data_IF_993099208645
#
_entry.id   IF_993099208645
#
_cell.length_a   1.000
_cell.length_b   1.000
_cell.length_c   1.000
_cell.angle_alpha   90.00
_cell.angle_beta   90.00
_cell.angle_gamma   90.00
#
_symmetry.space_group_name_H-M   'P 1'
#
loop_
_entity.id
_entity.type
_entity.pdbx_description
1 polymer ?
#
# COMPACT_ATOMS: atom_id res chain seq x y z
N UNK A 1 14.69 -14.30 -12.28
CA UNK A 1 14.25 -12.97 -12.82
C UNK A 1 13.26 -13.60 -14.52
N UNK A 2 12.67 -12.93 -15.47
CA UNK A 2 12.38 -13.01 -16.53
C UNK A 2 12.64 -12.79 -17.65
N UNK A 3 13.79 -12.94 -18.95
CA UNK A 3 14.09 -12.05 -19.69
C UNK A 3 14.04 -12.73 -20.86
N UNK A 4 13.43 -12.38 -22.14
CA UNK A 4 12.78 -12.88 -23.00
C UNK A 4 12.30 -14.27 -22.71
N UNK A 5 11.39 -14.43 -22.17
CA UNK A 5 10.95 -15.81 -21.68
C UNK A 5 11.82 -17.01 -20.80
N UNK A 6 12.77 -16.50 -21.24
CA UNK A 6 13.86 -17.46 -20.27
C UNK A 6 14.24 -17.56 -18.51
N UNK A 7 14.11 -18.21 -18.07
CA UNK A 7 14.52 -17.61 -16.82
C UNK A 7 16.15 -17.52 -16.31
N UNK A 8 16.30 -16.41 -15.76
CA UNK A 8 17.50 -16.34 -15.28
C UNK A 8 17.84 -16.41 -13.84
N UNK A 9 18.70 -17.50 -13.58
CA UNK A 9 18.73 -17.23 -12.64
C UNK A 9 19.90 -16.16 -11.64
N UNK A 10 19.70 -16.24 -10.30
CA UNK A 10 20.32 -14.69 -9.97
C UNK A 10 20.32 -15.19 -7.90
N UNK A 11 21.74 -14.80 -8.03
CA UNK A 11 21.88 -15.28 -6.72
C UNK A 11 22.14 -14.00 -5.46
N UNK A 12 22.10 -12.77 -6.62
CA UNK A 12 22.03 -11.33 -6.00
C UNK A 12 21.15 -10.21 -6.76
N UNK A 13 20.50 -9.35 -5.97
CA UNK A 13 19.87 -8.40 -7.02
C UNK A 13 20.25 -7.44 -6.38
N UNK A 14 20.45 -6.45 -7.03
CA UNK A 14 20.94 -4.50 -6.50
C UNK A 14 19.36 -4.15 -6.89
N UNK A 15 18.23 -4.70 -7.10
CA UNK A 15 17.02 -3.73 -7.24
C UNK A 15 16.29 -3.89 -5.91
N UNK A 16 16.15 -4.55 -4.97
CA UNK A 16 15.13 -4.70 -4.28
C UNK A 16 16.14 -3.87 -3.38
N UNK A 17 14.99 -3.25 -1.54
CA UNK A 17 15.46 -2.63 -0.79
C UNK A 17 16.95 -3.14 -0.06
N UNK A 18 18.02 -2.63 0.34
CA UNK A 18 19.54 -3.44 0.98
C UNK A 18 19.19 -3.99 2.08
N UNK A 19 17.83 -4.47 3.12
CA UNK A 19 17.68 -5.58 3.53
C UNK A 19 17.13 -6.77 3.32
N UNK A 20 16.53 -6.61 1.80
CA UNK A 20 16.48 -8.20 1.23
C UNK A 20 17.72 -8.33 0.28
N UNK A 21 18.22 -7.55 0.22
CA UNK A 21 19.74 -7.75 -0.46
C UNK A 21 20.53 -8.05 0.04
N UNK A 22 20.82 -8.39 1.53
CA UNK A 22 21.45 -8.98 2.59
C UNK A 22 20.82 -9.90 3.43
N UNK A 23 19.72 -9.88 3.55
CA UNK A 23 19.02 -11.47 4.00
C UNK A 23 18.84 -12.51 2.67
N UNK A 24 18.70 -12.20 1.88
CA UNK A 24 18.16 -13.31 0.18
C UNK A 24 19.10 -14.36 0.07
N UNK A 25 20.17 -13.86 0.32
CA UNK A 25 21.48 -14.87 -0.08
C UNK A 25 21.38 -16.09 1.13
N UNK A 26 21.88 -15.17 2.11
CA UNK A 26 21.40 -16.45 3.70
C UNK A 26 20.38 -17.05 3.89
N UNK A 27 18.99 -16.69 3.41
CA UNK A 27 17.77 -17.50 3.46
C UNK A 27 17.97 -18.46 2.25
N UNK A 28 18.29 -18.12 1.18
CA UNK A 28 18.44 -19.03 -0.30
C UNK A 28 19.10 -20.34 0.53
N UNK A 29 21.03 -20.05 1.40
CA UNK A 29 21.83 -21.13 1.51
C UNK A 29 20.73 -21.92 2.48
N UNK A 30 20.25 -21.42 3.59
CA UNK A 30 19.35 -22.45 4.53
C UNK A 30 18.44 -22.89 4.16
N UNK A 31 17.46 -22.34 2.73
CA UNK A 31 16.66 -22.80 2.09
C UNK A 31 17.45 -24.41 1.78
N UNK A 32 18.54 -24.45 0.74
CA UNK A 32 19.38 -25.14 -0.10
C UNK A 32 19.83 -26.19 0.97
N UNK A 33 20.25 -25.86 2.30
CA UNK A 33 21.00 -26.96 2.81
C UNK A 33 19.69 -27.65 3.61
N UNK A 34 18.28 -27.43 3.66
CA UNK A 34 17.47 -28.46 4.16
C UNK A 34 16.16 -28.79 3.43
N UNK A 35 16.14 -30.25 2.96
CA UNK A 35 15.30 -30.63 2.19
C UNK A 35 13.92 -30.63 2.18
N UNK A 36 13.81 -30.44 3.77
CA UNK A 36 12.23 -30.17 3.80
C UNK A 36 12.05 -28.72 3.31
N UNK A 37 12.22 -27.55 3.24
CA UNK A 37 12.05 -26.39 3.11
C UNK A 37 12.61 -26.10 1.50
N UNK A 38 13.17 -26.87 0.76
CA UNK A 38 13.37 -26.82 -0.53
C UNK A 38 12.27 -27.53 -1.46
N UNK A 39 12.04 -28.70 -1.09
CA UNK A 39 11.09 -29.53 -1.89
C UNK A 39 10.02 -29.16 -2.20
N UNK A 40 9.61 -28.67 -3.22
CA UNK A 40 8.06 -28.38 -4.03
C UNK A 40 7.69 -26.59 -3.66
N UNK A 41 8.69 -25.86 -2.96
CA UNK A 41 9.10 -24.90 -3.17
C UNK A 41 9.19 -24.03 -4.51
N UNK A 42 8.43 -22.69 -5.36
CA UNK A 42 8.30 -22.97 -6.08
C UNK A 42 8.19 -20.95 -6.54
N UNK A 43 8.24 -20.34 -5.25
CA UNK A 43 8.22 -18.70 -4.98
C UNK A 43 8.34 -18.04 -3.74
N UNK A 44 9.45 -16.81 -3.87
CA UNK A 44 9.39 -16.79 -2.00
C UNK A 44 8.99 -15.29 -2.77
N UNK A 45 7.85 -14.64 -1.84
CA UNK A 45 7.70 -13.05 -1.73
C UNK A 45 8.29 -12.69 -0.51
N UNK A 46 9.39 -11.39 -1.35
CA UNK A 46 9.54 -9.87 0.05
C UNK A 46 9.06 -8.96 -0.34
N UNK A 47 8.86 -8.87 1.62
CA UNK A 47 8.02 -7.29 2.13
C UNK A 47 9.47 -7.03 3.24
N UNK A 48 9.07 -5.96 2.79
CA UNK A 48 10.23 -4.96 4.15
C UNK A 48 9.82 -3.45 4.40
N UNK A 49 10.23 -3.92 6.01
CA UNK A 49 10.07 -2.09 6.58
C UNK A 49 11.16 -1.23 6.39
N UNK A 50 12.22 -1.46 5.48
CA UNK A 50 13.13 -1.15 5.50
C UNK A 50 14.37 -1.69 6.78
N UNK A 51 14.10 -2.32 7.79
CA UNK A 51 14.80 -3.36 8.89
C UNK A 51 14.32 -4.81 8.57
N UNK A 52 13.18 -4.40 9.00
CA UNK A 52 12.74 -5.93 9.01
C UNK A 52 11.82 -6.65 7.85
N UNK A 53 12.25 -7.79 7.33
CA UNK A 53 12.13 -8.54 6.36
C UNK A 53 10.47 -9.80 6.38
N UNK A 54 9.87 -9.59 5.74
CA UNK A 54 8.78 -11.01 5.79
C UNK A 54 9.00 -11.62 4.64
N UNK A 55 9.47 -12.49 4.37
CA UNK A 55 9.60 -13.60 3.58
C UNK A 55 8.48 -14.76 3.36
N UNK A 56 7.57 -14.85 2.26
CA UNK A 56 6.58 -15.72 2.16
C UNK A 56 7.05 -16.64 1.20
N UNK A 57 7.09 -17.94 1.69
CA UNK A 57 7.57 -19.14 1.25
C UNK A 57 6.66 -19.89 0.53
N UNK A 58 6.35 -20.15 -0.87
CA UNK A 58 5.19 -20.72 -1.52
C UNK A 58 5.05 -22.30 -2.31
N UNK A 59 4.61 -23.12 -1.65
CA UNK A 59 4.91 -24.33 -2.06
C UNK A 59 3.39 -25.47 -2.50
N UNK A 60 3.84 -26.10 -3.06
CA UNK A 60 3.21 -27.10 -3.82
C UNK A 60 3.38 -28.41 -2.96
N UNK A 61 3.04 -28.72 -1.69
CA UNK A 61 2.72 -29.43 -0.38
C UNK A 61 2.40 -29.06 0.51
N UNK A 62 2.12 -29.99 1.28
CA UNK A 62 1.51 -29.62 2.88
C UNK A 62 2.71 -29.45 3.15
N UNK A 63 2.65 -28.23 4.74
CA UNK A 63 3.40 -27.56 5.56
C UNK A 63 3.06 -28.10 6.62
N UNK A 64 3.76 -29.42 6.81
CA UNK A 64 3.89 -30.32 8.02
C UNK A 64 4.75 -29.69 9.57
N UNK A 65 4.93 -30.11 10.73
CA UNK A 65 5.86 -30.35 11.97
C UNK A 65 7.17 -30.10 11.85
N UNK A 66 7.72 -30.75 10.80
CA UNK A 66 9.02 -30.51 9.84
C UNK A 66 9.86 -29.23 9.25
N UNK A 67 8.81 -28.83 8.34
CA UNK A 67 8.76 -27.40 7.94
C UNK A 67 8.57 -26.35 8.92
N UNK A 68 7.30 -26.01 9.95
CA UNK A 68 7.81 -25.44 10.95
C UNK A 68 8.84 -25.46 11.77
N UNK A 69 9.16 -26.54 12.41
CA UNK A 69 10.66 -26.55 13.00
C UNK A 69 11.86 -25.94 12.37
N UNK A 70 12.10 -26.29 11.11
CA UNK A 70 13.07 -25.85 10.19
C UNK A 70 12.91 -24.26 9.47
N UNK A 71 11.75 -24.05 9.77
CA UNK A 71 11.29 -22.66 9.20
C UNK A 71 11.67 -21.68 10.50
N UNK A 72 11.44 -22.30 12.10
CA UNK A 72 12.02 -21.72 13.21
C UNK A 72 13.44 -21.48 13.47
N UNK A 73 14.03 -22.61 12.97
CA UNK A 73 15.70 -22.50 13.11
C UNK A 73 16.29 -22.16 12.36
N UNK A 74 15.82 -20.92 10.97
CA UNK A 74 16.08 -20.43 10.05
C UNK A 74 15.61 -18.79 10.70
N UNK A 75 14.61 -18.90 11.53
CA UNK A 75 14.25 -17.37 11.67
C UNK A 75 15.02 -17.13 12.82
N UNK A 76 15.59 -18.41 13.82
CA UNK A 76 16.27 -17.84 14.85
C UNK A 76 17.88 -18.06 14.62
N UNK A 77 18.20 -18.33 13.53
CA UNK A 77 19.41 -17.69 13.10
C UNK A 77 19.73 -16.53 12.13
N UNK A 78 18.66 -16.58 11.65
CA UNK A 78 18.56 -15.07 11.06
C UNK A 78 18.28 -12.91 11.77
N UNK A 79 18.76 -12.53 11.72
CA UNK A 79 17.98 -11.50 11.93
C UNK A 79 17.30 -10.62 11.44
N UNK A 80 16.24 -10.42 12.24
CA UNK A 80 15.11 -9.28 11.37
C UNK A 80 14.38 -10.22 9.73
N UNK A 81 13.93 -11.38 10.18
CA UNK A 81 13.06 -12.16 9.49
C UNK A 81 11.69 -12.01 9.93
N UNK A 82 10.77 -12.45 9.28
CA UNK A 82 9.91 -13.24 9.80
C UNK A 82 9.52 -14.24 8.44
N UNK A 83 8.86 -15.40 8.82
CA UNK A 83 8.61 -16.36 7.42
C UNK A 83 7.08 -16.70 7.44
N UNK A 84 6.48 -15.97 6.40
CA UNK A 84 5.07 -17.20 6.57
C UNK A 84 5.47 -18.42 4.82
N UNK A 85 4.57 -19.33 5.52
CA UNK A 85 4.07 -20.74 4.72
C UNK A 85 3.08 -20.32 4.39
N UNK A 86 3.11 -20.58 2.72
CA UNK A 86 2.04 -20.95 2.25
C UNK A 86 1.87 -21.95 1.25
N UNK A 87 1.13 -22.65 1.00
CA UNK A 87 0.33 -23.71 0.37
C UNK A 87 -1.07 -24.09 0.43
N UNK A 88 -2.13 -24.69 -0.51
CA UNK A 88 -3.29 -24.91 -0.79
C UNK A 88 -4.12 -25.25 0.60
N UNK A 89 -4.65 -23.78 0.73
CA UNK A 89 -5.44 -24.00 1.78
C UNK A 89 -4.62 -23.53 3.03
N UNK A 90 -3.35 -23.67 3.15
CA UNK A 90 -2.14 -23.38 4.31
C UNK A 90 -1.59 -21.98 4.52
N UNK A 91 -1.61 -21.52 5.59
CA UNK A 91 -0.95 -20.17 5.77
C UNK A 91 -0.35 -20.74 7.29
N UNK A 92 1.19 -20.81 7.41
CA UNK A 92 1.50 -21.23 8.55
C UNK A 92 2.93 -19.76 8.93
N UNK A 93 2.44 -19.14 10.36
CA UNK A 93 3.35 -17.86 10.42
C UNK A 93 4.54 -18.60 11.63
N UNK A 94 5.89 -18.06 10.97
CA UNK A 94 6.65 -18.20 12.07
C UNK A 94 7.15 -16.42 11.87
N UNK A 95 7.23 -16.35 13.63
CA UNK A 95 7.30 -14.60 13.72
C UNK A 95 5.67 -13.78 13.08
N UNK A 96 6.48 -12.22 13.21
CA UNK A 96 5.39 -11.17 12.94
C UNK A 96 5.18 -11.43 11.51
N UNK A 97 3.89 -11.63 11.13
CA UNK A 97 3.34 -11.00 9.99
C UNK A 97 3.22 -9.42 9.75
N UNK A 98 3.25 -8.30 10.25
CA UNK A 98 2.90 -7.31 9.84
C UNK A 98 4.08 -6.57 10.49
N UNK A 99 4.65 -5.97 9.57
CA UNK A 99 5.71 -4.87 9.18
C UNK A 99 5.35 -3.22 9.39
N UNK A 100 5.95 -2.88 10.29
CA UNK A 100 6.09 -1.39 10.54
C UNK A 100 7.05 -0.83 10.10
N UNK A 101 6.89 -0.22 9.25
CA UNK A 101 7.58 1.17 8.18
C UNK A 101 7.06 2.55 8.75
N UNK A 102 7.94 2.84 8.69
CA UNK A 102 8.43 4.69 9.63
C UNK A 102 8.85 5.19 8.67
N UNK A 103 7.72 6.07 8.02
CA UNK A 103 7.88 7.31 7.00
C UNK A 103 7.98 8.54 7.83
N UNK A 104 9.09 8.76 7.83
CA UNK A 104 9.66 9.92 8.07
C UNK A 104 10.10 10.90 6.65
N UNK A 105 8.86 12.40 6.92
CA UNK A 105 8.62 13.17 6.12
C UNK A 105 8.54 14.65 6.86
N UNK A 106 9.59 15.84 6.09
CA UNK A 106 9.70 16.96 7.38
C UNK A 106 10.33 16.91 8.03
N UNK A 107 9.22 17.32 9.65
CA UNK A 107 9.78 17.44 10.76
C UNK A 107 8.73 16.16 11.50
N UNK A 108 8.27 15.12 10.73
CA UNK A 108 7.33 14.18 11.22
C UNK A 108 7.62 12.61 10.91
N UNK A 109 7.17 11.40 11.63
CA UNK A 109 7.24 10.62 12.08
C UNK A 109 6.25 9.58 11.75
N UNK A 110 6.08 8.65 10.98
CA UNK A 110 4.66 7.87 10.69
C UNK A 110 4.85 6.83 10.84
N UNK A 111 4.37 5.83 11.97
CA UNK A 111 4.56 4.31 12.08
C UNK A 111 3.20 3.46 11.14
N UNK A 112 3.55 3.31 9.64
CA UNK A 112 2.05 2.52 8.83
C UNK A 112 2.58 0.79 8.49
N UNK A 113 1.58 -0.09 9.24
CA UNK A 113 1.50 -1.05 9.17
C UNK A 113 1.25 -1.72 7.43
N UNK A 114 2.21 -2.58 7.06
CA UNK A 114 1.77 -3.50 5.90
C UNK A 114 1.73 -4.54 6.12
N UNK A 115 1.48 -5.70 5.18
CA UNK A 115 2.19 -7.26 5.12
C UNK A 115 1.52 -7.35 3.52
N UNK A 116 2.09 -8.94 3.33
CA UNK A 116 1.82 -9.53 1.88
C UNK A 116 0.52 -9.43 1.52
N UNK A 117 -0.70 -9.29 1.95
CA UNK A 117 -1.61 -9.12 1.84
C UNK A 117 -2.77 -7.76 1.29
N UNK A 118 -1.83 -6.50 1.19
CA UNK A 118 -1.80 -4.77 1.40
C UNK A 118 -0.94 -4.95 0.23
N UNK A 119 -1.19 -3.35 -0.75
CA UNK A 119 -0.57 -2.73 -1.49
C UNK A 119 0.43 -1.75 -0.56
N UNK A 120 1.79 -1.55 -0.99
CA UNK A 120 2.17 -0.53 0.28
C UNK A 120 3.32 -0.04 -1.22
N UNK A 121 3.46 1.42 -1.11
CA UNK A 121 4.29 1.84 -2.18
C UNK A 121 5.72 1.38 -2.23
N UNK A 122 6.10 0.78 -3.29
CA UNK A 122 7.43 -0.21 -3.40
C UNK A 122 8.72 0.89 -3.31
N UNK A 123 9.08 1.92 -3.70
CA UNK A 123 9.94 3.01 -3.17
C UNK A 123 9.94 3.47 -2.32
N UNK A 124 10.87 2.81 -1.17
CA UNK A 124 10.66 3.77 0.45
C UNK A 124 11.44 4.90 -0.34
N UNK A 125 12.52 4.96 -1.06
CA UNK A 125 13.06 6.53 -1.18
C UNK A 125 12.17 7.53 -1.90
N UNK A 126 11.60 7.60 -2.48
CA UNK A 126 10.58 8.38 -3.24
C UNK A 126 8.88 8.76 -2.58
N UNK A 127 8.58 7.57 -1.65
CA UNK A 127 7.40 7.48 -1.07
C UNK A 127 7.54 9.13 -0.06
N UNK A 128 8.56 9.45 0.82
CA UNK A 128 8.31 10.46 1.28
C UNK A 128 8.60 11.95 0.72
N UNK A 129 9.25 11.71 -0.47
CA UNK A 129 8.69 12.73 -1.59
C UNK A 129 7.53 13.49 -2.28
N UNK A 130 6.65 12.01 -2.53
CA UNK A 130 5.63 12.16 -2.70
C UNK A 130 4.76 12.97 -2.08
N UNK A 131 4.74 12.40 -0.59
CA UNK A 131 4.16 13.05 0.41
C UNK A 131 4.34 14.30 0.44
N UNK A 132 5.64 14.87 0.22
CA UNK A 132 5.74 16.26 0.34
C UNK A 132 5.57 17.51 -1.07
N UNK A 133 5.28 16.46 -1.80
CA UNK A 133 5.04 17.05 -2.91
C UNK A 133 3.68 17.70 -2.89
N UNK A 134 2.58 16.23 -2.39
CA UNK A 134 0.96 16.65 -2.49
C UNK A 134 0.73 17.90 -1.21
N UNK A 135 1.69 17.92 -0.07
CA UNK A 135 1.51 18.79 1.13
C UNK A 135 1.95 19.97 0.99
N UNK A 136 2.89 19.80 -0.24
CA UNK A 136 3.69 21.30 -0.24
C UNK A 136 2.47 22.48 -1.77
N UNK A 137 1.48 21.74 -2.27
CA UNK A 137 0.62 22.13 -2.80
C UNK A 137 -1.00 22.13 -2.47
N UNK A 138 -1.03 21.94 -1.30
CA UNK A 138 -2.22 21.85 -0.83
C UNK A 138 -2.91 23.21 -0.79
N UNK A 139 -4.03 23.83 -1.25
CA UNK A 139 -4.75 25.26 -1.14
C UNK A 139 -5.99 25.09 -0.25
N UNK A 140 -6.13 26.01 0.64
CA UNK A 140 -7.66 25.95 1.39
C UNK A 140 -8.17 24.53 2.47
N UNK A 141 -6.78 23.95 2.24
CA UNK A 141 -7.95 22.34 3.02
C UNK A 141 -9.12 22.70 4.10
N UNK A 142 -9.57 21.54 3.88
CA UNK A 142 -10.47 21.67 5.20
C UNK A 142 -10.74 20.23 5.79
N UNK A 143 -11.70 19.62 5.27
CA UNK A 143 -11.42 17.89 5.05
C UNK A 143 -11.49 17.26 3.99
N UNK A 144 -10.74 15.65 4.22
CA UNK A 144 -10.67 15.03 3.09
C UNK A 144 -11.15 14.06 2.83
N UNK A 145 -11.71 13.71 1.35
CA UNK A 145 -12.03 12.42 1.26
C UNK A 145 -10.78 11.22 0.88
N UNK A 146 -10.83 10.44 1.16
CA UNK A 146 -9.67 9.60 0.47
C UNK A 146 -9.89 8.30 -0.44
N UNK A 147 -10.02 7.79 -1.92
CA UNK A 147 -10.38 6.35 -2.04
C UNK A 147 -9.66 5.73 -2.48
N UNK A 148 -9.73 4.54 -2.18
CA UNK A 148 -8.56 3.17 -2.15
C UNK A 148 -7.19 4.03 -1.50
N UNK A 149 -7.49 4.05 0.09
CA UNK A 149 -6.51 4.24 1.10
C UNK A 149 -5.48 3.26 1.44
N UNK A 150 -6.14 1.75 0.95
CA UNK A 150 -4.91 0.83 1.42
C UNK A 150 -5.10 0.80 2.49
N UNK A 151 -3.76 0.84 3.26
CA UNK A 151 -3.53 0.67 4.51
C UNK A 151 -2.47 2.16 5.10
N UNK A 152 -3.35 3.22 4.65
CA UNK A 152 -3.26 4.65 4.65
C UNK A 152 -2.07 5.20 4.82
N UNK A 153 -1.79 4.78 3.47
CA UNK A 153 0.25 5.32 2.87
C UNK A 153 0.07 6.73 3.01
N UNK A 154 -1.10 7.50 2.18
CA UNK A 154 -1.62 8.95 2.28
C UNK A 154 -2.01 9.23 3.71
N UNK A 155 -2.92 8.84 3.74
CA UNK A 155 -3.81 9.36 4.79
C UNK A 155 -3.30 9.53 6.05
N UNK A 156 -2.28 8.56 6.49
CA UNK A 156 -1.64 8.90 8.24
C UNK A 156 -0.61 10.30 7.81
N UNK A 157 0.02 10.27 6.79
CA UNK A 157 0.89 11.81 6.40
C UNK A 157 0.02 12.99 6.57
N UNK A 158 -0.77 12.39 5.39
CA UNK A 158 -1.72 13.83 5.37
C UNK A 158 -2.34 14.53 6.50
N UNK A 159 -3.04 13.52 7.60
CA UNK A 159 -4.10 14.16 8.59
C UNK A 159 -3.54 15.28 9.16
N UNK A 160 -2.33 15.11 9.48
CA UNK A 160 -2.44 16.70 10.24
C UNK A 160 -2.90 18.18 9.15
N UNK A 161 -2.89 18.24 7.77
CA UNK A 161 -3.59 19.09 6.89
C UNK A 161 -4.67 19.55 7.11
N UNK A 162 -5.51 18.38 7.47
CA UNK A 162 -7.00 18.41 7.36
C UNK A 162 -7.86 18.21 8.69
N UNK A 163 -8.77 19.23 8.63
CA UNK A 163 -9.44 18.90 9.73
C UNK A 163 -10.16 17.75 10.20
N UNK A 164 -10.68 17.05 9.46
CA UNK A 164 -10.99 15.33 9.34
C UNK A 164 -10.55 14.73 7.87
N UNK A 165 -10.66 13.64 8.11
CA UNK A 165 -10.21 12.66 7.10
C UNK A 165 -11.26 11.43 6.86
N UNK A 166 -11.84 11.13 5.92
CA UNK A 166 -12.52 10.50 6.00
C UNK A 166 -11.95 9.67 4.60
N UNK A 167 -11.15 8.26 5.00
CA UNK A 167 -11.30 7.53 3.79
C UNK A 167 -11.60 5.98 3.43
N UNK A 168 -11.62 5.78 2.83
CA UNK A 168 -12.85 4.43 2.21
C UNK A 168 -11.34 3.65 1.48
N UNK A 169 -11.84 2.14 1.52
CA UNK A 169 -11.10 0.78 0.95
C UNK A 169 -11.88 -0.51 0.68
N UNK A 170 -11.56 -0.77 0.03
CA UNK A 170 -12.68 -2.39 -0.12
C UNK A 170 -12.17 -3.76 0.41
N UNK A 171 -10.58 -3.53 0.59
CA UNK A 171 -9.87 -4.88 1.11
C UNK A 171 -9.93 -4.49 2.76
N UNK A 172 -10.75 -5.64 3.50
CA UNK A 172 -10.59 -5.91 4.84
C UNK A 172 -9.26 -5.75 5.92
N UNK A 173 -8.47 -6.01 5.28
CA UNK A 173 -6.82 -6.25 5.80
C UNK A 173 -6.16 -4.97 5.78
N UNK A 174 -6.61 -3.70 4.84
CA UNK A 174 -5.67 -2.55 4.61
C UNK A 174 -6.50 -2.32 5.33
N UNK A 175 -8.03 -1.83 5.36
CA UNK A 175 -8.68 -1.46 6.58
C UNK A 175 -8.10 -1.35 8.23
N UNK A 176 -7.83 -2.88 8.30
CA UNK A 176 -7.23 -3.47 9.88
C UNK A 176 -5.98 -2.43 10.07
N UNK A 177 -5.34 -2.61 9.31
CA UNK A 177 -3.84 -2.07 9.10
C UNK A 177 -3.91 -0.53 9.17
N UNK A 178 -4.82 0.11 8.78
CA UNK A 178 -4.62 1.16 9.05
C UNK A 178 -4.88 1.95 10.20
N UNK A 179 -6.36 1.23 10.90
CA UNK A 179 -7.29 1.08 12.14
C UNK A 179 -5.78 0.92 13.15
N UNK A 180 -4.95 0.16 13.12
CA UNK A 180 -3.97 -0.10 14.18
C UNK A 180 -2.93 1.10 14.20
N UNK A 181 -2.47 1.63 12.50
CA UNK A 181 -2.05 2.55 12.26
C UNK A 181 -2.21 4.00 12.97
N UNK A 182 -3.51 4.18 12.54
CA UNK A 182 -3.91 5.65 13.24
C UNK A 182 -3.58 5.59 15.01
N UNK A 183 -4.38 4.27 15.81
CA UNK A 183 -3.98 4.09 17.14
C UNK A 183 -1.91 4.36 17.53
N UNK A 184 -1.31 3.60 16.51
CA UNK A 184 -0.02 4.09 16.93
C UNK A 184 0.36 5.17 16.65
N UNK A 185 0.13 6.01 15.37
CA UNK A 185 0.17 7.57 15.65
C UNK A 185 -0.66 8.39 16.41
N UNK A 186 -1.52 7.84 17.12
CA UNK A 186 -2.65 8.83 18.16
C UNK A 186 -3.47 10.05 17.25
N UNK A 187 -3.54 9.49 16.30
CA UNK A 187 -4.34 10.13 15.22
C UNK A 187 -6.33 9.93 15.69
N UNK A 188 -6.99 11.12 15.87
CA UNK A 188 -7.85 11.49 16.21
C UNK A 188 -8.90 11.89 15.21
N UNK A 189 -8.49 12.31 14.25
CA UNK A 189 -9.07 12.83 13.35
C UNK A 189 -9.28 12.24 11.93
N UNK A 190 -9.27 10.96 11.88
CA UNK A 190 -9.34 9.68 10.61
C UNK A 190 -10.71 8.94 11.17
N UNK A 191 -11.56 8.91 10.11
CA UNK A 191 -12.72 7.53 9.82
C UNK A 191 -12.76 6.84 9.29
N UNK A 192 -12.73 5.69 9.29
CA UNK A 192 -12.44 5.18 8.13
C UNK A 192 -13.73 3.54 7.98
N UNK A 193 -13.78 3.47 6.72
CA UNK A 193 -14.97 2.64 6.09
C UNK A 193 -14.64 1.94 5.21
N UNK A 194 -14.88 0.21 5.02
CA UNK A 194 -14.31 -1.11 4.41
C UNK A 194 -15.71 -0.42 3.24
N UNK A 195 -15.55 0.26 2.40
CA UNK A 195 -15.97 0.52 0.95
C UNK A 195 -15.56 0.45 -0.38
N UNK A 196 -15.97 -0.17 -1.22
CA UNK A 196 -16.23 0.66 -2.94
C UNK A 196 -15.73 1.92 -2.94
N UNK A 197 -15.41 2.93 -3.47
CA UNK A 197 -15.44 3.41 -5.00
C UNK A 197 -16.86 3.55 -5.10
N UNK A 198 -17.76 3.02 -5.83
CA UNK A 198 -19.28 3.07 -6.17
C UNK A 198 -19.83 2.77 -4.77
N UNK A 199 -19.51 2.34 -3.73
CA UNK A 199 -20.34 2.18 -2.13
C UNK A 199 -20.37 3.49 -1.83
N UNK A 200 -18.85 4.23 -1.63
CA UNK A 200 -18.43 5.70 -1.27
C UNK A 200 -19.63 6.72 -1.81
N UNK A 201 -19.48 6.50 -3.14
CA UNK A 201 -20.35 7.33 -3.68
C UNK A 201 -21.65 7.26 -3.85
N UNK A 202 -22.68 6.05 -3.46
CA UNK A 202 -23.72 5.84 -3.07
C UNK A 202 -23.85 6.59 -1.54
N UNK A 203 -23.11 6.20 -0.39
CA UNK A 203 -23.27 6.66 0.88
C UNK A 203 -23.18 8.20 1.02
N UNK A 204 -21.87 9.11 0.17
CA UNK A 204 -22.37 10.46 -0.32
C UNK A 204 -23.23 11.13 -0.64
N UNK A 205 -23.93 10.43 -1.64
CA UNK A 205 -25.37 10.82 -2.20
C UNK A 205 -26.42 10.43 -1.46
N UNK A 206 -26.57 9.91 0.10
CA UNK A 206 -27.50 9.71 0.87
C UNK A 206 -28.75 8.65 0.23
N UNK A 207 -28.08 7.72 -0.57
CA UNK A 207 -29.07 6.97 -1.84
C UNK A 207 -28.62 5.71 -1.20
N UNK A 208 -28.26 5.32 -0.51
CA UNK A 208 -28.52 3.96 0.45
C UNK A 208 -27.62 3.74 1.66
N UNK A 209 -28.26 3.49 2.75
CA UNK A 209 -27.23 3.22 3.90
C UNK A 209 -26.82 2.26 4.27
N UNK A 210 -25.59 2.34 4.58
CA UNK A 210 -24.56 1.07 4.91
C UNK A 210 -24.18 1.10 6.54
N UNK A 211 -24.45 0.36 7.11
CA UNK A 211 -24.40 -0.46 8.33
C UNK A 211 -22.81 -0.17 9.09
N UNK A 212 -21.68 -0.40 7.77
CA UNK A 212 -20.26 -0.10 7.89
C UNK A 212 -20.05 1.62 8.69
N UNK A 213 -21.03 2.22 8.33
CA UNK A 213 -21.65 3.90 8.41
C UNK A 213 -22.20 4.46 9.61
N UNK A 214 -22.91 3.23 10.47
CA UNK A 214 -23.44 3.38 11.43
C UNK A 214 -23.12 4.69 11.97
N UNK A 215 -21.99 5.02 12.81
CA UNK A 215 -21.54 5.69 13.69
C UNK A 215 -20.62 7.03 13.14
N UNK A 216 -20.63 6.97 11.94
CA UNK A 216 -20.04 8.01 10.84
C UNK A 216 -21.02 8.82 10.79
N UNK A 217 -21.10 10.14 10.81
CA UNK A 217 -21.88 11.23 10.09
C UNK A 217 -21.08 11.96 9.22
N UNK A 218 -21.09 11.15 8.02
CA UNK A 218 -20.33 11.67 7.02
C UNK A 218 -20.73 12.93 6.12
N UNK A 219 -22.51 13.09 6.73
CA UNK A 219 -23.16 14.61 6.29
C UNK A 219 -22.40 15.81 6.84
N UNK A 220 -21.41 15.55 8.02
CA UNK A 220 -21.26 16.97 8.61
C UNK A 220 -19.45 16.89 8.45
N UNK A 221 -19.23 16.34 7.20
CA UNK A 221 -18.15 16.56 6.80
C UNK A 221 -18.25 17.94 5.39
N UNK A 222 -16.99 18.59 5.71
CA UNK A 222 -16.92 19.75 4.97
C UNK A 222 -15.95 19.57 3.80
N UNK A 223 -15.89 18.87 2.90
CA UNK A 223 -14.37 18.32 1.93
C UNK A 223 -14.28 19.42 1.02
N UNK A 224 -13.22 19.55 1.21
CA UNK A 224 -12.67 20.70 0.65
C UNK A 224 -11.90 19.69 -0.66
N UNK A 225 -11.19 18.18 -0.04
CA UNK A 225 -10.15 17.67 -1.37
C UNK A 225 -10.68 16.31 -1.13
N UNK A 226 -10.54 15.71 -2.88
CA UNK A 226 -10.85 14.20 -2.63
C UNK A 226 -9.14 13.49 -2.82
N UNK A 227 -8.78 12.75 -2.60
CA UNK A 227 -7.77 12.30 -2.89
C UNK A 227 -7.81 10.58 -3.26
N UNK A 228 -7.56 10.70 -4.81
CA UNK A 228 -7.46 9.21 -5.39
C UNK A 228 -6.08 8.58 -5.92
N UNK A 229 -5.95 6.82 -5.64
CA UNK A 229 -4.76 6.14 -5.43
C UNK A 229 -5.41 4.52 -6.19
N UNK A 230 -5.88 5.06 -7.53
CA UNK A 230 -6.82 3.76 -8.12
C UNK A 230 -5.78 3.22 -8.60
N UNK A 231 -6.42 1.76 -8.87
CA UNK A 231 -5.56 0.70 -9.77
C UNK A 231 -4.88 1.63 -11.21
N UNK A 232 -4.33 0.56 -11.75
CA UNK A 232 -3.59 0.72 -13.22
C UNK A 232 -5.00 1.27 -14.38
N UNK A 233 -6.22 0.53 -13.57
CA UNK A 233 -7.59 0.71 -14.61
C UNK A 233 -7.95 2.21 -14.47
N UNK A 234 -7.48 2.95 -13.59
CA UNK A 234 -7.90 4.37 -13.43
C UNK A 234 -9.11 4.23 -12.86
N UNK A 235 -9.88 5.39 -12.91
CA UNK A 235 -11.40 5.66 -12.46
C UNK A 235 -11.95 5.16 -13.06
N UNK A 236 -13.00 4.88 -12.25
CA UNK A 236 -14.58 4.40 -12.95
C UNK A 236 -15.23 5.85 -13.36
N UNK A 237 -16.55 5.48 -13.91
CA UNK A 237 -17.15 6.98 -14.51
C UNK A 237 -17.72 7.70 -13.44
N UNK A 238 -18.22 6.67 -12.60
CA UNK A 238 -18.74 6.76 -11.09
C UNK A 238 -17.84 7.79 -10.41
N UNK A 239 -16.71 7.04 -9.86
CA UNK A 239 -15.46 7.95 -9.34
C UNK A 239 -14.79 9.39 -9.98
N UNK A 240 -15.26 9.37 -11.37
CA UNK A 240 -15.08 10.71 -11.94
C UNK A 240 -16.46 11.60 -12.06
N UNK A 241 -17.39 10.86 -11.81
CA UNK A 241 -18.41 11.75 -11.29
C UNK A 241 -18.87 12.56 -10.49
N UNK A 242 -18.39 11.54 -9.33
CA UNK A 242 -18.15 11.84 -7.78
C UNK A 242 -16.65 12.92 -7.40
N UNK A 243 -16.05 12.65 -8.01
CA UNK A 243 -14.61 13.75 -8.43
C UNK A 243 -14.78 15.42 -8.83
N UNK A 244 -15.86 14.91 -10.01
CA UNK A 244 -15.97 16.45 -10.13
C UNK A 244 -16.92 17.38 -9.00
N UNK A 245 -17.08 16.65 -7.59
CA UNK A 245 -17.76 17.43 -6.75
C UNK A 245 -17.01 17.68 -5.82
N UNK A 246 -16.01 18.18 -5.94
CA UNK A 246 -15.15 18.25 -5.12
C UNK A 246 -13.87 19.25 -5.61
N UNK A 247 -13.94 20.89 -4.38
CA UNK A 247 -13.29 22.11 -5.19
C UNK A 247 -11.81 21.48 -5.69
N UNK A 248 -11.36 20.50 -4.81
CA UNK A 248 -10.06 20.57 -5.05
C UNK A 248 -10.17 19.07 -5.39
N UNK A 249 -9.27 17.93 -6.56
CA UNK A 249 -8.72 16.71 -5.99
C UNK A 249 -7.13 16.25 -6.46
N UNK A 250 -6.47 15.43 -5.39
CA UNK A 250 -5.33 15.00 -5.61
C UNK A 250 -5.27 13.61 -6.27
N UNK A 251 -4.90 13.19 -7.62
CA UNK A 251 -4.83 12.16 -7.93
C UNK A 251 -3.47 11.37 -8.45
N UNK A 252 -3.18 10.16 -7.79
CA UNK A 252 -2.28 9.96 -8.00
C UNK A 252 -2.48 8.63 -8.84
N UNK A 253 -1.23 8.44 -9.81
CA UNK A 253 -1.79 7.13 -10.69
C UNK A 253 -0.15 7.05 -10.99
N UNK A 254 -0.05 5.16 -11.34
CA UNK A 254 1.09 4.71 -11.57
C UNK A 254 0.72 4.51 -13.22
N UNK A 255 -0.31 4.79 -14.00
CA UNK A 255 -0.23 4.76 -15.19
C UNK A 255 -0.46 5.73 -16.21
N UNK A 256 0.49 6.73 -16.89
CA UNK A 256 0.46 7.75 -17.31
C UNK A 256 -1.17 7.62 -18.46
N UNK A 257 -1.18 6.51 -19.13
CA UNK A 257 -1.99 6.71 -20.49
C UNK A 257 -3.76 6.59 -19.67
N UNK A 258 -4.09 5.60 -18.94
CA UNK A 258 -5.08 6.12 -17.83
C UNK A 258 -5.50 7.16 -17.26
N UNK A 259 -4.10 7.91 -16.33
CA UNK A 259 -4.27 9.42 -15.93
C UNK A 259 -4.65 10.00 -17.18
N UNK A 260 -4.10 10.21 -18.66
CA UNK A 260 -4.55 11.48 -19.43
C UNK A 260 -5.93 11.01 -19.43
N UNK A 261 -6.69 9.99 -20.33
CA UNK A 261 -8.07 9.45 -20.16
C UNK A 261 -8.94 9.91 -19.07
N UNK A 262 -8.52 9.85 -17.89
CA UNK A 262 -9.31 10.37 -17.02
C UNK A 262 -8.86 11.87 -16.38
N UNK A 263 -8.49 12.39 -16.92
CA UNK A 263 -7.96 13.84 -16.91
C UNK A 263 -8.79 14.82 -17.86
N UNK A 264 -8.78 13.95 -19.46
CA UNK A 264 -9.83 14.32 -20.47
C UNK A 264 -11.30 14.58 -19.60
N UNK A 265 -11.62 13.30 -19.12
CA UNK A 265 -12.82 13.34 -18.71
C UNK A 265 -13.24 14.31 -17.03
N UNK A 266 -12.27 14.34 -16.48
CA UNK A 266 -13.35 15.28 -15.19
C UNK A 266 -13.29 16.94 -16.03
N UNK A 267 -12.33 16.87 -16.62
CA UNK A 267 -12.62 18.38 -17.05
C UNK A 267 -12.18 19.76 -16.41
N UNK A 268 -11.29 18.98 -15.64
CA UNK A 268 -10.15 19.77 -14.41
C UNK A 268 -9.26 20.35 -15.17
N UNK A 269 -8.76 21.73 -14.32
CA UNK A 269 -7.33 22.10 -14.62
C UNK A 269 -6.31 21.56 -13.88
N UNK A 270 -4.95 21.28 -14.37
CA UNK A 270 -3.96 20.74 -13.85
C UNK A 270 -3.18 21.78 -12.79
N UNK A 271 -3.27 21.96 -12.18
CA UNK A 271 -2.68 23.46 -11.15
C UNK A 271 -0.85 22.95 -10.63
N UNK A 272 -0.66 21.87 -10.49
CA UNK A 272 0.21 20.88 -10.29
C UNK A 272 0.47 19.52 -10.51
N UNK A 273 1.66 19.11 -11.13
CA UNK A 273 1.96 18.07 -11.56
C UNK A 273 3.44 17.61 -11.07
N UNK A 274 3.97 16.56 -10.84
CA UNK A 274 4.54 16.05 -10.23
C UNK A 274 4.60 14.41 -11.15
N UNK A 275 6.17 14.15 -11.04
CA UNK A 275 6.63 12.85 -11.92
C UNK A 275 7.79 12.01 -10.72
N UNK A 276 7.19 10.95 -10.34
CA UNK A 276 7.94 10.10 -9.81
C UNK A 276 8.27 8.72 -10.51
N UNK A 277 9.65 8.61 -10.36
CA UNK A 277 10.45 7.73 -11.24
C UNK A 277 10.30 6.04 -9.89
N UNK A 278 8.96 6.03 -9.69
CA UNK A 278 8.66 4.59 -8.62
C UNK A 278 9.18 3.76 -9.10
N UNK A 279 9.63 3.07 -10.03
CA UNK A 279 9.79 1.58 -11.25
C UNK A 279 11.29 2.06 -11.95
N UNK A 280 12.12 2.53 -11.29
CA UNK A 280 13.13 2.96 -12.69
C UNK A 280 13.94 1.78 -12.98
N UNK A 281 13.99 1.95 -14.58
CA UNK A 281 14.66 1.18 -15.88
C UNK A 281 13.48 0.39 -15.53
N UNK A 282 12.10 1.13 -15.99
CA UNK A 282 11.05 0.59 -16.70
C UNK A 282 10.55 1.41 -17.36
N UNK A 283 9.16 0.82 -18.24
CA UNK A 283 8.30 2.18 -18.48
C UNK A 283 7.25 2.57 -17.73
N UNK A 284 7.11 2.09 -16.39
CA UNK A 284 6.11 2.54 -15.15
C UNK A 284 6.71 3.80 -14.90
N UNK A 285 5.73 4.99 -14.62
CA UNK A 285 5.82 5.97 -14.03
C UNK A 285 4.41 6.60 -13.54
N UNK A 286 5.02 6.92 -12.28
CA UNK A 286 4.09 7.52 -11.42
C UNK A 286 3.92 9.34 -11.58
N UNK A 287 2.55 9.53 -11.41
CA UNK A 287 2.02 10.52 -11.51
C UNK A 287 1.63 11.39 -10.27
N UNK A 288 1.89 12.58 -9.83
CA UNK A 288 0.40 13.21 -8.91
C UNK A 288 0.40 14.57 -9.38
N UNK A 289 -0.75 14.50 -9.64
CA UNK A 289 -1.57 16.25 -10.19
C UNK A 289 -2.59 16.60 -8.77
N UNK A 290 -2.33 18.04 -8.47
CA UNK A 290 -3.78 18.81 -7.93
C UNK A 290 -4.30 19.21 -9.28
N UNK A 291 -5.40 18.94 -8.93
CA UNK A 291 -6.72 19.26 -9.94
C UNK A 291 -7.53 20.41 -9.22
N UNK A 292 -8.10 21.37 -9.76
CA UNK A 292 -8.83 22.69 -9.55
C UNK A 292 -10.10 22.36 -10.91
#
# INVERSE_FOLDING_TARGET
MVNNKQKIYMDQSSIPHSSIQQLMPNLLSRINDSEVLQKKLFQINFRTSGRKVLATLIYHKQLEEEWIQASKDIQDSLENISITGRSKNQKILIGKEDLEVHCNYANSSFKILQNDLVFFQPNFYLYPLMIGFIEKKLEEPNDLLELYCGCGGFTLPLASKFNKVFATENNRHSIRLLKESIKLNNLSNIETARLSDDETASALANERTFRRLENIDIQSYKFSHILVDPPRAGLSDETIKLSKQFKNMIYISCNPETFLRDIVKLERKIKSIGIFDQFANTQHLEVIALLK
#
